data_IF_286000132128
#
_entry.id   IF_286000132128
#
_cell.length_a   1.000
_cell.length_b   1.000
_cell.length_c   1.000
_cell.angle_alpha   90.00
_cell.angle_beta   90.00
_cell.angle_gamma   90.00
#
_symmetry.space_group_name_H-M   'P 1'
#
loop_
_entity.id
_entity.type
_entity.pdbx_description
1 polymer ?
#
# COMPACT_ATOMS: atom_id res chain seq x y z
N UNK A 1 6.28 -28.47 51.17
CA UNK A 1 6.02 -27.05 51.24
C UNK A 1 7.62 -26.79 50.03
N UNK A 2 7.15 -26.91 48.45
CA UNK A 2 7.89 -26.01 48.05
C UNK A 2 7.72 -24.41 47.01
N UNK A 3 8.24 -23.57 47.14
CA UNK A 3 8.55 -22.56 46.60
C UNK A 3 7.15 -21.63 45.88
N UNK A 4 6.89 -21.23 46.56
CA UNK A 4 6.34 -19.59 46.28
C UNK A 4 6.65 -18.78 44.63
N UNK A 5 6.01 -18.17 43.97
CA UNK A 5 5.96 -16.86 42.89
C UNK A 5 6.66 -17.43 41.82
N UNK A 6 6.46 -16.93 40.74
CA UNK A 6 6.82 -16.45 39.78
C UNK A 6 5.70 -15.83 38.60
N UNK A 7 4.91 -15.11 38.30
CA UNK A 7 4.47 -14.30 37.13
C UNK A 7 3.08 -14.04 36.93
N UNK A 8 2.05 -13.30 37.85
CA UNK A 8 0.84 -12.30 37.24
C UNK A 8 2.18 -11.62 36.34
N UNK A 9 2.04 -12.44 34.37
CA UNK A 9 2.15 -11.01 33.81
C UNK A 9 1.06 -11.78 32.37
N UNK A 10 -0.20 -12.15 32.43
CA UNK A 10 -0.93 -12.25 31.57
C UNK A 10 -1.39 -10.48 31.70
N UNK A 11 -0.40 -9.86 31.52
CA UNK A 11 -1.65 -8.22 31.06
C UNK A 11 -1.80 -8.17 29.87
N UNK A 12 -2.84 -8.05 29.39
CA UNK A 12 -3.30 -7.81 28.24
C UNK A 12 -3.05 -6.84 27.35
N UNK A 13 -2.15 -7.84 26.20
CA UNK A 13 -1.85 -7.30 25.08
C UNK A 13 -3.30 -6.76 24.56
N UNK A 14 -4.33 -6.13 24.60
CA UNK A 14 -4.91 -5.44 23.93
C UNK A 14 -3.84 -4.44 23.51
N UNK A 15 -3.79 -4.98 22.03
CA UNK A 15 -2.89 -4.00 21.18
C UNK A 15 -3.85 -3.27 20.74
N UNK A 16 -3.59 -1.91 21.39
CA UNK A 16 -4.85 -1.04 20.88
C UNK A 16 -4.22 -0.42 19.36
N UNK A 17 -4.80 -1.17 18.70
CA UNK A 17 -4.82 -0.99 17.15
C UNK A 17 -5.80 0.52 16.60
N UNK A 18 -6.28 0.92 17.32
CA UNK A 18 -6.96 1.95 16.66
C UNK A 18 -6.03 3.26 17.27
N UNK A 19 -4.91 3.36 17.68
CA UNK A 19 -3.89 4.76 17.60
C UNK A 19 -3.07 5.00 16.33
N UNK A 20 -2.80 4.10 15.06
CA UNK A 20 -2.91 3.66 14.02
C UNK A 20 -2.81 5.06 12.80
N UNK A 21 -4.26 5.04 13.01
CA UNK A 21 -4.67 6.33 11.43
C UNK A 21 -3.81 7.61 12.01
N UNK A 22 -4.16 8.15 13.01
CA UNK A 22 -3.45 9.64 13.39
C UNK A 22 -2.70 10.52 13.09
N UNK A 23 -1.57 9.73 13.33
CA UNK A 23 -0.44 9.99 13.32
C UNK A 23 0.54 9.69 11.75
N UNK A 24 -0.53 8.76 10.92
CA UNK A 24 -0.22 8.72 9.81
C UNK A 24 -0.94 10.04 8.59
N UNK A 25 -1.64 10.50 9.42
CA UNK A 25 -1.94 11.83 8.57
C UNK A 25 -1.21 12.94 8.90
N UNK A 26 0.51 13.00 9.94
CA UNK A 26 1.42 13.87 10.09
C UNK A 26 2.56 13.64 8.94
N UNK A 27 3.04 14.96 8.52
CA UNK A 27 4.40 14.61 7.65
C UNK A 27 5.31 13.98 8.33
N UNK A 28 5.98 13.09 7.56
CA UNK A 28 6.97 12.87 8.55
C UNK A 28 7.69 11.18 7.78
N UNK A 29 8.30 10.60 8.19
CA UNK A 29 9.48 9.68 7.55
C UNK A 29 9.65 8.36 9.02
N UNK A 30 9.05 6.99 7.85
CA UNK A 30 9.57 5.73 8.63
C UNK A 30 10.34 5.60 8.13
N UNK A 31 11.64 5.15 8.89
CA UNK A 31 13.01 4.57 8.38
C UNK A 31 13.02 3.22 7.73
N UNK A 32 12.32 2.32 8.57
CA UNK A 32 12.43 0.88 8.19
C UNK A 32 10.82 0.40 8.24
N UNK A 33 10.69 -0.87 7.75
CA UNK A 33 9.67 -1.27 7.60
C UNK A 33 8.84 -1.70 9.51
N UNK A 34 9.48 -1.91 10.26
CA UNK A 34 9.40 -2.26 11.77
C UNK A 34 8.93 -0.86 12.12
N UNK A 35 9.73 0.14 11.60
CA UNK A 35 8.76 1.87 12.19
C UNK A 35 7.37 1.94 11.67
N UNK A 36 6.95 1.47 10.52
CA UNK A 36 5.88 1.73 9.98
C UNK A 36 5.27 0.85 10.11
N UNK A 37 4.94 -0.10 11.09
CA UNK A 37 4.00 -0.98 11.74
C UNK A 37 3.89 -0.51 13.19
N UNK A 38 5.08 -0.01 13.27
CA UNK A 38 5.02 0.42 14.82
C UNK A 38 4.26 2.29 14.79
N UNK A 39 4.12 2.48 13.43
CA UNK A 39 3.70 3.84 13.16
C UNK A 39 4.69 4.59 13.81
N UNK A 40 6.00 4.23 13.80
CA UNK A 40 6.92 5.02 14.73
C UNK A 40 7.79 6.30 13.53
N UNK A 41 6.97 7.18 13.75
CA UNK A 41 7.72 8.22 12.82
C UNK A 41 8.70 9.12 13.46
N UNK A 42 9.25 9.65 12.41
CA UNK A 42 10.44 10.94 12.01
C UNK A 42 9.22 11.89 11.91
N UNK A 43 9.07 12.76 12.42
CA UNK A 43 8.32 14.11 11.91
C UNK A 43 8.75 15.01 11.52
N UNK A 44 8.47 15.51 10.40
CA UNK A 44 9.32 16.79 9.27
C UNK A 44 8.27 17.70 9.04
N UNK A 45 7.85 19.17 9.58
CA UNK A 45 7.50 20.35 9.08
C UNK A 45 6.27 19.68 7.88
N UNK A 46 7.18 19.67 6.90
CA UNK A 46 6.52 19.94 5.36
C UNK A 46 7.40 18.49 4.59
N UNK A 47 6.30 17.83 3.87
CA UNK A 47 7.20 16.61 2.45
C UNK A 47 6.97 17.40 1.31
N UNK A 48 7.25 17.82 0.85
CA UNK A 48 7.54 18.24 -1.03
C UNK A 48 7.07 17.14 -1.31
N UNK A 49 6.24 16.87 -2.45
CA UNK A 49 6.49 15.74 -3.33
C UNK A 49 6.31 15.86 -5.12
N UNK A 50 6.99 15.69 -5.64
CA UNK A 50 6.78 15.94 -6.71
C UNK A 50 7.10 14.58 -7.97
N UNK A 51 5.87 14.00 -8.68
CA UNK A 51 5.65 13.27 -9.64
C UNK A 51 6.93 13.21 -10.49
N UNK A 52 7.00 11.91 -11.10
CA UNK A 52 8.39 11.73 -12.19
C UNK A 52 7.65 12.35 -13.16
N UNK A 53 7.97 13.00 -14.45
CA UNK A 53 7.76 13.61 -15.25
C UNK A 53 7.51 12.62 -16.24
N UNK A 54 8.60 11.40 -16.32
CA UNK A 54 8.59 9.98 -17.05
C UNK A 54 6.81 9.09 -17.59
N UNK A 55 6.00 9.32 -18.25
CA UNK A 55 4.83 8.40 -18.53
C UNK A 55 4.74 7.34 -18.42
N UNK A 56 5.81 6.38 -18.77
CA UNK A 56 6.10 5.09 -18.22
C UNK A 56 6.40 4.54 -16.16
N UNK A 57 6.21 5.93 -16.02
CA UNK A 57 7.09 5.98 -14.21
C UNK A 57 6.09 6.10 -13.52
N UNK A 58 5.04 5.90 -12.90
CA UNK A 58 4.16 6.53 -11.84
C UNK A 58 4.74 6.38 -10.32
N UNK A 59 5.77 6.60 -10.12
CA UNK A 59 6.88 7.17 -8.77
C UNK A 59 7.01 8.40 -8.69
N UNK A 60 7.13 9.05 -7.26
CA UNK A 60 7.04 10.41 -6.97
C UNK A 60 8.93 10.50 -6.18
N UNK A 61 8.91 11.74 -6.40
CA UNK A 61 10.41 12.27 -5.37
C UNK A 61 9.64 12.91 -4.31
N UNK A 62 10.54 12.97 -3.15
CA UNK A 62 10.34 13.11 -2.03
C UNK A 62 11.40 14.40 -1.22
N UNK A 63 11.10 16.09 -0.84
CA UNK A 63 11.99 15.97 -0.36
C UNK A 63 11.47 16.46 1.10
N UNK A 64 12.08 16.63 2.18
CA UNK A 64 11.92 17.00 3.81
C UNK A 64 11.81 18.36 3.44
N UNK A 65 11.72 19.16 4.92
CA UNK A 65 11.50 20.79 5.83
C UNK A 65 12.45 21.59 5.14
N UNK A 66 13.65 21.13 5.07
CA UNK A 66 15.21 21.42 4.81
C UNK A 66 15.50 21.10 2.81
N UNK A 67 14.54 21.10 2.32
CA UNK A 67 14.97 20.90 0.89
C UNK A 67 16.11 19.95 0.62
N UNK A 68 16.21 18.83 1.61
CA UNK A 68 16.91 17.52 1.29
C UNK A 68 16.04 16.67 0.78
N UNK A 69 16.50 16.17 0.00
CA UNK A 69 16.00 15.19 -1.31
C UNK A 69 16.20 13.76 -0.22
N UNK A 70 14.56 13.06 0.04
CA UNK A 70 14.64 11.89 0.84
C UNK A 70 14.91 10.68 -0.08
N UNK A 71 15.82 9.52 0.22
CA UNK A 71 16.16 8.85 -0.82
C UNK A 71 16.19 7.31 -0.19
N UNK A 72 16.23 6.98 1.04
CA UNK A 72 16.45 5.93 1.53
C UNK A 72 15.27 5.10 2.56
N UNK A 73 14.33 5.95 2.93
CA UNK A 73 13.31 5.68 4.34
C UNK A 73 12.40 4.65 3.67
N UNK A 74 11.97 3.89 4.15
CA UNK A 74 11.07 2.66 3.70
C UNK A 74 9.49 3.01 3.53
N UNK A 75 9.26 4.32 4.13
CA UNK A 75 7.89 4.96 3.78
C UNK A 75 8.03 6.21 4.16
N UNK A 76 7.15 7.28 3.97
CA UNK A 76 7.11 8.85 4.25
C UNK A 76 5.34 9.16 4.15
N UNK A 77 4.98 10.03 4.84
CA UNK A 77 3.88 10.64 4.93
C UNK A 77 3.75 11.75 4.23
N UNK A 78 2.84 12.85 3.50
CA UNK A 78 3.12 14.02 3.32
C UNK A 78 2.29 14.68 4.54
N UNK A 79 1.65 14.05 5.34
CA UNK A 79 0.25 14.59 5.95
C UNK A 79 -0.91 14.21 5.30
N UNK A 80 -1.32 13.72 4.20
CA UNK A 80 -2.55 13.23 2.88
C UNK A 80 -2.33 11.78 2.39
N UNK A 81 -1.00 11.30 2.11
CA UNK A 81 -0.72 10.36 1.32
C UNK A 81 0.34 9.62 2.28
N UNK A 82 0.24 8.33 2.01
CA UNK A 82 1.64 7.21 2.35
C UNK A 82 2.65 7.42 0.71
N UNK A 83 3.58 7.04 1.45
CA UNK A 83 4.80 7.01 -0.23
C UNK A 83 5.47 5.79 0.14
N UNK A 84 5.46 4.38 -0.44
CA UNK A 84 6.48 3.68 -0.25
C UNK A 84 7.21 3.63 -0.98
N UNK A 85 8.74 3.10 -0.20
CA UNK A 85 9.87 2.72 -1.44
C UNK A 85 9.97 1.94 -2.38
N UNK A 86 10.07 2.54 -3.91
CA UNK A 86 9.83 1.37 -4.68
C UNK A 86 10.85 0.25 -4.78
N UNK A 87 12.12 0.64 -4.67
CA UNK A 87 12.87 -0.51 -4.92
C UNK A 87 12.79 -1.22 -3.30
N UNK A 88 12.16 -1.16 -2.42
CA UNK A 88 12.22 -1.64 -1.30
C UNK A 88 10.80 -2.97 -0.89
N UNK A 89 10.07 -2.15 -1.79
CA UNK A 89 8.92 -3.54 -2.45
C UNK A 89 8.76 -4.00 -3.66
N UNK A 90 9.94 -3.85 -4.42
CA UNK A 90 10.19 -4.25 -5.70
C UNK A 90 9.81 -5.44 -5.49
N UNK A 91 10.97 -6.30 -5.07
CA UNK A 91 11.05 -7.60 -4.81
C UNK A 91 9.76 -8.57 -4.42
N UNK A 92 8.33 -7.77 -4.13
CA UNK A 92 7.30 -8.78 -3.88
C UNK A 92 6.76 -8.79 -5.16
N UNK A 93 7.15 -7.89 -6.35
CA UNK A 93 6.78 -7.87 -7.69
C UNK A 93 6.91 -9.39 -8.58
N UNK A 94 6.74 -10.66 -8.14
CA UNK A 94 7.52 -11.42 -9.07
C UNK A 94 5.95 -11.71 -10.07
N UNK A 95 6.21 -11.59 -11.62
CA UNK A 95 5.34 -11.79 -12.48
C UNK A 95 5.69 -13.27 -13.02
N UNK A 96 5.03 -13.96 -13.95
CA UNK A 96 5.70 -14.86 -14.53
C UNK A 96 5.71 -14.59 -15.71
N UNK A 97 6.24 -14.06 -16.32
CA UNK A 97 5.85 -13.29 -17.68
C UNK A 97 7.07 -12.36 -17.86
N UNK A 98 8.18 -12.25 -17.30
CA UNK A 98 9.15 -11.46 -17.74
C UNK A 98 9.26 -9.94 -17.73
N UNK A 99 8.04 -9.54 -17.15
CA UNK A 99 7.48 -8.39 -16.91
C UNK A 99 8.28 -7.07 -16.66
N UNK A 100 8.95 -5.68 -16.50
CA UNK A 100 9.79 -5.52 -15.58
C UNK A 100 8.67 -4.16 -15.07
N UNK A 101 8.65 -4.14 -13.86
CA UNK A 101 8.03 -2.81 -13.11
C UNK A 101 9.18 -1.49 -14.04
N UNK A 102 8.82 -0.61 -14.17
CA UNK A 102 9.51 0.56 -14.56
C UNK A 102 9.63 1.78 -12.81
N UNK A 103 10.12 1.46 -12.28
CA UNK A 103 10.90 2.20 -11.04
C UNK A 103 11.97 3.22 -11.38
N UNK A 104 11.47 4.11 -11.05
CA UNK A 104 13.57 5.25 -10.88
C UNK A 104 14.07 4.55 -9.39
N UNK A 105 15.24 4.84 -9.64
CA UNK A 105 15.85 4.52 -8.66
C UNK A 105 15.77 4.81 -7.59
N UNK A 106 14.97 5.95 -7.47
CA UNK A 106 14.90 6.87 -5.98
C UNK A 106 13.10 7.07 -5.91
N UNK A 107 12.56 6.14 -6.73
CA UNK A 107 11.63 6.83 -6.38
C UNK A 107 10.19 6.17 -5.42
N UNK A 108 8.96 6.90 -5.02
CA UNK A 108 8.25 6.51 -4.39
C UNK A 108 6.83 5.91 -4.95
N UNK A 109 6.33 4.79 -4.11
CA UNK A 109 4.85 4.83 -5.17
C UNK A 109 3.44 4.99 -3.96
N UNK A 110 2.76 6.15 -4.38
CA UNK A 110 1.99 6.53 -3.85
C UNK A 110 0.92 5.72 -3.37
N UNK A 111 0.65 5.39 -1.82
CA UNK A 111 -0.60 4.38 -1.47
C UNK A 111 -1.92 5.25 -1.85
N UNK A 112 -2.75 4.31 -2.06
CA UNK A 112 -4.03 5.39 -3.01
C UNK A 112 -5.49 5.46 -1.47
N UNK A 113 -4.96 4.28 -1.08
CA UNK A 113 -5.61 4.08 -0.02
C UNK A 113 -5.33 2.90 1.25
N UNK A 114 -5.62 2.63 1.99
CA UNK A 114 -4.78 1.96 3.40
C UNK A 114 -5.55 2.22 4.53
N UNK A 115 -6.42 1.27 5.51
CA UNK A 115 -6.69 0.61 6.60
C UNK A 115 -5.83 -0.24 7.72
N UNK A 116 -6.11 -0.57 8.69
CA UNK A 116 -4.90 -1.43 9.47
C UNK A 116 -4.73 -2.84 8.93
N UNK A 117 -5.31 -3.32 7.94
CA UNK A 117 -5.13 -4.70 7.44
C UNK A 117 -4.21 -4.56 5.82
N UNK A 118 -5.00 -3.47 5.18
CA UNK A 118 -4.39 -3.62 3.52
C UNK A 118 -3.81 -2.35 3.08
N UNK A 119 -3.05 -1.99 2.03
CA UNK A 119 -2.60 -1.10 1.49
C UNK A 119 -2.60 -0.96 0.13
N UNK A 120 -3.32 -0.42 -0.88
CA UNK A 120 -3.52 -0.44 -2.36
C UNK A 120 -2.75 -0.03 -2.69
N UNK A 121 -2.07 0.13 -3.48
CA UNK A 121 -0.85 0.82 -4.56
C UNK A 121 -1.38 0.42 -5.80
N UNK A 122 -1.02 1.71 -7.05
CA UNK A 122 -1.18 1.10 -8.38
C UNK A 122 0.39 1.27 -9.14
N UNK A 123 0.85 0.65 -9.80
CA UNK A 123 1.57 0.38 -10.83
C UNK A 123 2.00 0.80 -12.49
N UNK A 124 3.06 1.02 -13.16
CA UNK A 124 2.95 0.81 -14.39
C UNK A 124 4.13 -0.58 -14.64
N UNK A 125 3.46 -1.41 -15.11
CA UNK A 125 4.10 -2.49 -15.48
C UNK A 125 4.37 -2.23 -17.11
N UNK A 126 5.34 -2.64 -17.48
CA UNK A 126 6.18 -2.66 -19.33
C UNK A 126 6.41 -4.72 -19.52
N UNK A 127 5.40 -5.04 -20.26
CA UNK A 127 5.51 -6.07 -21.11
C UNK A 127 6.49 -6.25 -22.37
N UNK A 128 7.27 -6.99 -22.09
CA UNK A 128 8.16 -7.11 -23.44
C UNK A 128 7.83 -8.08 -24.51
N UNK A 129 7.66 -8.28 -25.33
CA UNK A 129 6.90 -9.32 -26.43
C UNK A 129 8.18 -10.12 -26.96
N UNK A 130 7.95 -11.90 -27.21
CA UNK A 130 8.74 -12.33 -26.86
C UNK A 130 9.86 -12.36 -28.48
N UNK A 131 9.38 -11.30 -29.19
CA UNK A 131 10.02 -11.21 -30.33
C UNK A 131 10.56 -9.74 -30.94
N UNK A 132 10.07 -8.67 -30.03
CA UNK A 132 11.09 -7.31 -30.68
C UNK A 132 11.04 -6.22 -29.89
N UNK A 133 12.96 -6.43 -29.39
CA UNK A 133 13.57 -4.97 -27.96
C UNK A 133 12.40 -3.78 -28.28
N UNK A 134 11.47 -3.66 -28.71
CA UNK A 134 10.82 -2.19 -29.44
C UNK A 134 9.40 -1.89 -29.25
N UNK A 135 8.76 -2.96 -29.12
CA UNK A 135 7.28 -3.10 -29.07
C UNK A 135 6.76 -3.27 -27.73
N UNK A 136 6.64 -2.53 -26.51
CA UNK A 136 6.34 -3.56 -25.32
C UNK A 136 5.06 -2.41 -25.13
N UNK A 137 3.62 -3.00 -24.68
CA UNK A 137 2.56 -2.24 -24.18
C UNK A 137 2.62 -2.04 -22.27
N UNK A 138 2.52 -0.64 -22.28
CA UNK A 138 2.48 -0.40 -20.85
C UNK A 138 1.02 -0.34 -19.82
N UNK A 139 0.89 -1.33 -18.86
CA UNK A 139 -0.20 -1.91 -18.75
C UNK A 139 -0.53 -1.28 -16.89
N UNK A 140 -1.45 -0.99 -16.46
CA UNK A 140 -1.79 -0.40 -15.01
C UNK A 140 -2.05 -1.75 -14.35
N UNK A 141 -1.11 -1.86 -13.16
CA UNK A 141 -1.33 -3.29 -12.08
C UNK A 141 -1.97 -2.40 -10.63
N UNK A 142 -2.91 -3.12 -10.33
CA UNK A 142 -3.06 -3.25 -8.79
C UNK A 142 -2.41 -3.94 -7.94
N UNK A 143 -1.84 -3.18 -6.91
CA UNK A 143 -1.51 -3.98 -5.90
C UNK A 143 -1.36 -3.84 -4.24
N UNK A 144 -1.97 -4.99 -3.54
CA UNK A 144 -2.59 -4.92 -2.35
C UNK A 144 -1.04 -5.41 -1.29
N UNK A 145 -1.28 -4.60 -0.91
CA UNK A 145 -0.19 -4.99 0.48
C UNK A 145 -1.17 -5.78 1.62
N UNK A 146 -0.89 -6.95 2.14
CA UNK A 146 -1.15 -6.99 3.06
C UNK A 146 -0.77 -7.07 4.74
N UNK A 147 -0.63 -5.92 5.62
CA UNK A 147 0.45 -5.98 7.16
C UNK A 147 0.09 -7.05 7.91
N UNK A 148 -0.29 -8.10 8.04
CA UNK A 148 -0.76 -8.77 8.67
C UNK A 148 0.13 -9.60 8.15
N UNK A 149 0.36 -10.12 7.17
CA UNK A 149 0.76 -11.28 6.75
C UNK A 149 2.37 -10.76 5.84
N UNK A 150 2.72 -9.44 6.35
CA UNK A 150 4.02 -8.70 5.19
C UNK A 150 3.76 -9.62 3.99
N UNK A 151 2.43 -9.45 2.79
CA UNK A 151 2.95 -10.14 1.69
C UNK A 151 1.89 -9.07 0.37
N UNK A 152 3.20 -9.21 -0.28
CA UNK A 152 2.02 -8.39 -1.57
C UNK A 152 1.33 -9.16 -2.43
N UNK A 153 -0.07 -8.97 -2.95
CA UNK A 153 -0.25 -9.26 -4.20
C UNK A 153 -0.57 -8.34 -5.39
N UNK A 154 0.12 -9.01 -6.50
CA UNK A 154 -0.25 -7.79 -7.61
C UNK A 154 -1.49 -8.69 -8.49
N UNK A 155 -2.28 -7.43 -9.12
CA UNK A 155 -3.72 -7.67 -9.87
C UNK A 155 -3.34 -7.20 -11.28
N UNK A 156 -3.03 -8.46 -12.32
CA UNK A 156 -3.00 -8.09 -13.73
C UNK A 156 -3.97 -7.35 -14.41
N UNK A 157 -5.04 -7.52 -14.02
CA UNK A 157 -6.19 -7.57 -14.36
C UNK A 157 -7.74 -6.91 -13.43
N UNK A 158 -8.14 -5.85 -14.04
CA UNK A 158 -10.11 -6.10 -13.16
C UNK A 158 -10.36 -6.75 -12.30
N UNK A 159 -10.43 -7.66 -12.87
CA UNK A 159 -11.22 -9.09 -12.58
C UNK A 159 -10.70 -10.09 -11.75
N UNK A 160 -8.95 -9.67 -11.38
CA UNK A 160 -8.41 -10.63 -10.37
C UNK A 160 -8.76 -9.71 -9.07
N UNK A 161 -8.61 -8.12 -9.69
CA UNK A 161 -8.54 -7.60 -8.49
C UNK A 161 -10.19 -7.80 -7.62
N UNK A 162 -10.90 -7.62 -8.46
CA UNK A 162 -12.61 -7.90 -8.50
C UNK A 162 -12.92 -9.12 -7.04
N UNK A 163 -12.13 -10.49 -7.98
CA UNK A 163 -12.14 -12.23 -7.31
C UNK A 163 -11.61 -11.34 -5.80
N UNK A 164 -10.39 -11.11 -5.86
CA UNK A 164 -9.94 -10.64 -4.54
C UNK A 164 -10.79 -9.75 -3.69
N UNK A 165 -11.43 -8.94 -3.78
CA UNK A 165 -11.97 -7.57 -2.85
C UNK A 165 -13.10 -9.07 -2.82
N UNK A 166 -13.73 -9.59 -3.52
CA UNK A 166 -14.80 -10.46 -3.15
C UNK A 166 -14.44 -10.98 -1.56
N UNK A 167 -13.65 -11.90 -2.17
CA UNK A 167 -13.17 -12.81 -0.81
C UNK A 167 -13.03 -12.21 -0.15
N UNK A 168 -12.30 -11.27 0.24
CA UNK A 168 -11.43 -10.66 1.28
C UNK A 168 -12.94 -9.93 2.13
N UNK A 169 -14.12 -9.21 1.14
CA UNK A 169 -15.25 -9.39 1.88
C UNK A 169 -15.92 -10.30 2.20
N UNK A 170 -15.90 -11.28 1.81
CA UNK A 170 -17.06 -12.38 2.48
C UNK A 170 -16.05 -13.12 3.11
N UNK A 171 -14.92 -13.09 3.57
CA UNK A 171 -14.47 -13.60 5.00
C UNK A 171 -14.20 -12.26 6.10
N UNK A 172 -15.24 -11.11 5.71
CA UNK A 172 -14.92 -10.60 7.00
C UNK A 172 -16.21 -9.90 7.14
N UNK A 173 -17.26 -9.87 6.40
CA UNK A 173 -18.64 -9.51 6.57
C UNK A 173 -19.53 -10.81 7.74
N UNK A 174 -20.35 -10.24 8.40
CA UNK A 174 -21.48 -11.05 8.56
C UNK A 174 -22.75 -11.36 7.82
N UNK A 175 -23.55 -12.43 8.08
CA UNK A 175 -24.57 -12.45 6.92
C UNK A 175 -25.68 -12.10 6.89
N UNK A 176 -25.86 -10.80 7.25
CA UNK A 176 -26.69 -9.65 7.45
C UNK A 176 -26.23 -8.83 5.88
N UNK A 177 -25.04 -8.77 5.36
CA UNK A 177 -25.53 -7.91 3.70
C UNK A 177 -25.32 -8.69 2.63
N UNK A 178 -25.61 -10.46 3.13
CA UNK A 178 -24.92 -11.27 1.71
C UNK A 178 -26.37 -10.82 0.31
N UNK A 179 -27.71 -10.34 0.82
CA UNK A 179 -28.69 -9.81 0.34
C UNK A 179 -28.45 -9.11 -1.11
N UNK A 180 -27.29 -7.83 -0.74
CA UNK A 180 -26.87 -6.71 -1.76
C UNK A 180 -26.12 -7.29 -2.64
N UNK A 181 -26.94 -8.38 -3.68
CA UNK A 181 -26.23 -8.59 -4.78
C UNK A 181 -25.40 -7.98 -5.39
N UNK A 182 -23.80 -7.55 -5.54
CA UNK A 182 -23.21 -6.97 -6.16
C UNK A 182 -23.27 -6.58 -8.06
N UNK A 183 -24.20 -6.11 -8.12
CA UNK A 183 -24.20 -5.97 -9.49
C UNK A 183 -24.18 -3.83 -9.41
N UNK A 184 -23.11 -3.51 -10.42
CA UNK A 184 -22.61 -2.53 -10.84
C UNK A 184 -21.35 -1.58 -9.97
N UNK A 185 -20.30 -1.27 -10.72
CA UNK A 185 -18.93 -1.01 -9.67
C UNK A 185 -18.42 -1.75 -8.67
N UNK A 186 -18.05 -2.59 -8.67
CA UNK A 186 -17.85 -4.32 -7.82
C UNK A 186 -16.30 -3.56 -7.32
N UNK A 187 -15.25 -3.07 -7.88
CA UNK A 187 -14.21 -2.53 -7.56
C UNK A 187 -14.25 -1.36 -6.38
N UNK A 188 -15.20 -0.28 -6.62
CA UNK A 188 -15.12 0.92 -5.79
C UNK A 188 -15.99 0.90 -4.87
N UNK A 189 -17.05 -0.38 -4.92
CA UNK A 189 -17.41 -0.19 -4.01
C UNK A 189 -17.03 -1.11 -2.97
N UNK A 190 -15.94 -2.36 -3.74
CA UNK A 190 -15.49 -3.11 -2.81
C UNK A 190 -14.19 -2.14 -1.80
N UNK A 191 -13.42 -1.77 -2.85
CA UNK A 191 -12.49 -0.56 -2.45
C UNK A 191 -13.06 0.28 -0.75
N UNK A 192 -14.11 0.78 -1.21
CA UNK A 192 -14.99 1.67 -0.36
C UNK A 192 -15.24 0.68 1.13
N UNK A 193 -15.35 0.03 1.22
CA UNK A 193 -15.85 -1.12 2.06
C UNK A 193 -14.49 -1.33 2.59
N UNK A 194 -13.83 -1.97 2.08
CA UNK A 194 -12.50 -2.47 2.22
C UNK A 194 -11.58 -1.55 3.32
N UNK A 195 -12.13 0.00 2.75
CA UNK A 195 -10.47 0.78 3.07
C UNK A 195 -11.69 2.06 3.88
N UNK A 196 -12.64 2.02 4.15
CA UNK A 196 -13.65 3.03 4.58
C UNK A 196 -13.50 4.75 4.24
N UNK A 197 -12.63 4.74 3.30
CA UNK A 197 -12.24 5.77 2.38
C UNK A 197 -13.64 6.13 1.14
N UNK A 198 -14.01 7.22 0.63
CA UNK A 198 -14.63 7.62 -0.15
C UNK A 198 -13.73 7.46 -1.42
N UNK A 199 -13.65 6.54 -2.24
CA UNK A 199 -12.96 6.60 -3.41
C UNK A 199 -13.60 7.43 -4.43
N UNK A 200 -13.00 8.29 -4.91
CA UNK A 200 -13.59 9.32 -6.34
C UNK A 200 -12.43 8.29 -7.72
N UNK A 201 -13.08 8.24 -8.54
CA UNK A 201 -12.38 8.18 -9.53
C UNK A 201 -12.10 9.42 -10.38
N UNK A 202 -10.44 9.17 -10.50
CA UNK A 202 -9.97 10.99 -11.48
C UNK A 202 -10.82 10.82 -12.46
N UNK A 203 -11.45 12.02 -12.81
CA UNK A 203 -12.40 12.54 -13.78
C UNK A 203 -11.68 12.16 -14.82
N UNK A 204 -11.80 11.06 -15.77
CA UNK A 204 -12.08 10.81 -17.37
C UNK A 204 -11.38 11.80 -17.91
#
# INVERSE_FOLDING_TARGET
MKTIFIILFATNMSLSFGQISYQKSQPGIFKTYVNFLMNDITLEDTITVKKNYNRTDNTFRLWNSQGKRIKEPYAVSDGKHIYFRANSIKKYFTNKVNEKLRVSKNGYFRAICSNEKYIYIESFFHSMGLTDWRVGTNYRAGIIYNISKGTFTVFYTIEDLNSFLKQAIDAEMSDEYLGQKLSMNTVWFAMNNLFDDKFYPYNQ
#
